data_IF_826073026326
#
_entry.id   IF_826073026326
#
_cell.length_a   1.000
_cell.length_b   1.000
_cell.length_c   1.000
_cell.angle_alpha   90.00
_cell.angle_beta   90.00
_cell.angle_gamma   90.00
#
_symmetry.space_group_name_H-M   'P 1'
#
loop_
_entity.id
_entity.type
_entity.pdbx_description
1 polymer ?
#
# COMPACT_ATOMS: atom_id res chain seq x y z
N UNK A 1 -30.05 11.06 37.22
CA UNK A 1 -30.57 10.12 35.78
C UNK A 1 -29.57 10.20 34.97
N UNK A 2 -29.52 8.31 34.77
CA UNK A 2 -28.50 8.28 33.63
C UNK A 2 -27.26 8.59 33.03
N UNK A 3 -25.90 8.71 34.16
CA UNK A 3 -25.17 7.30 33.89
C UNK A 3 -25.22 6.95 32.07
N UNK A 4 -23.71 7.35 31.70
CA UNK A 4 -23.05 6.70 30.71
C UNK A 4 -21.62 6.55 30.55
N UNK A 5 -21.00 6.14 31.73
CA UNK A 5 -19.82 5.67 31.25
C UNK A 5 -19.24 4.89 29.91
N UNK A 6 -18.72 5.69 29.00
CA UNK A 6 -18.71 5.16 27.64
C UNK A 6 -17.16 4.51 28.12
N UNK A 7 -17.15 3.01 28.25
CA UNK A 7 -15.51 2.35 28.56
C UNK A 7 -14.70 2.88 27.26
N UNK A 8 -13.51 3.55 27.85
CA UNK A 8 -12.37 3.81 27.28
C UNK A 8 -11.75 2.50 26.23
N UNK A 9 -11.34 2.14 25.03
CA UNK A 9 -11.20 0.93 24.44
C UNK A 9 -10.13 1.18 25.07
N UNK A 10 -9.50 -0.14 25.62
CA UNK A 10 -7.73 -0.37 26.26
C UNK A 10 -6.99 -1.21 24.80
N UNK A 11 -5.92 -0.47 24.44
CA UNK A 11 -5.42 -0.84 23.02
C UNK A 11 -3.96 -1.38 23.39
N UNK A 12 -4.10 -1.32 24.81
CA UNK A 12 -2.42 -2.03 25.03
C UNK A 12 -2.16 -3.48 24.95
N UNK A 13 -1.59 -4.13 23.66
CA UNK A 13 -0.91 -5.28 23.52
C UNK A 13 -1.54 -6.73 23.70
N UNK A 14 -1.47 -7.15 22.80
CA UNK A 14 -1.04 -8.44 23.04
C UNK A 14 0.03 -9.22 22.56
N UNK A 15 0.24 -9.84 23.76
CA UNK A 15 1.85 -10.30 24.03
C UNK A 15 1.77 -11.77 22.42
N UNK A 16 2.83 -11.65 22.12
CA UNK A 16 3.17 -12.93 21.07
C UNK A 16 4.42 -12.96 20.97
N UNK A 17 5.09 -14.03 21.76
CA UNK A 17 6.18 -14.62 21.60
C UNK A 17 6.48 -15.02 20.47
N UNK A 18 7.26 -14.77 19.19
CA UNK A 18 7.41 -15.67 18.21
C UNK A 18 8.53 -16.46 17.80
N UNK A 19 8.62 -17.63 18.42
CA UNK A 19 10.06 -18.26 18.34
C UNK A 19 10.59 -18.47 16.91
N UNK A 20 11.78 -17.71 16.11
CA UNK A 20 12.33 -18.26 15.14
C UNK A 20 13.60 -19.52 15.20
N UNK A 21 12.73 -20.69 14.59
CA UNK A 21 13.54 -21.64 13.95
C UNK A 21 14.18 -21.62 13.07
N UNK A 22 15.70 -21.70 13.16
CA UNK A 22 16.33 -21.36 11.95
C UNK A 22 17.20 -22.73 11.53
N UNK A 23 16.60 -22.57 10.38
CA UNK A 23 16.65 -24.16 9.21
C UNK A 23 17.63 -23.50 8.69
N UNK A 24 19.46 -24.10 8.76
CA UNK A 24 20.40 -23.95 7.99
C UNK A 24 20.00 -24.60 6.56
N UNK A 25 20.46 -23.99 5.68
CA UNK A 25 20.39 -24.86 4.34
C UNK A 25 21.80 -24.42 3.73
N UNK A 26 22.97 -25.00 3.61
CA UNK A 26 23.83 -24.78 3.14
C UNK A 26 24.28 -25.93 1.32
N UNK A 27 24.73 -25.05 0.62
CA UNK A 27 25.48 -25.89 -0.64
C UNK A 27 25.62 -24.61 -1.79
N UNK A 28 26.44 -23.95 -1.90
CA UNK A 28 27.66 -23.99 -2.55
C UNK A 28 27.49 -24.58 -4.05
N UNK A 29 27.91 -23.82 -5.29
CA UNK A 29 28.32 -24.03 -6.50
C UNK A 29 28.16 -22.44 -7.13
N UNK A 30 30.03 -22.35 -7.04
CA UNK A 30 30.36 -21.44 -8.40
C UNK A 30 30.67 -21.73 -9.66
N UNK A 31 30.51 -21.35 -10.76
CA UNK A 31 31.18 -21.59 -11.64
C UNK A 31 30.85 -20.39 -12.90
N UNK A 32 32.18 -19.63 -13.03
CA UNK A 32 32.36 -18.73 -13.88
C UNK A 32 32.45 -18.51 -15.36
N UNK A 33 32.15 -17.57 -15.91
CA UNK A 33 32.69 -17.96 -17.22
C UNK A 33 31.83 -16.63 -17.99
N UNK A 34 31.83 -15.37 -18.51
CA UNK A 34 33.17 -15.14 -19.91
C UNK A 34 32.64 -14.40 -21.06
N UNK A 35 33.04 -13.31 -21.25
CA UNK A 35 32.66 -12.10 -21.52
C UNK A 35 32.41 -12.38 -22.91
N UNK A 36 31.41 -11.75 -23.96
CA UNK A 36 31.36 -11.10 -25.13
C UNK A 36 30.41 -9.79 -25.41
N UNK A 37 30.50 -9.06 -25.29
CA UNK A 37 29.65 -8.09 -26.52
C UNK A 37 29.65 -8.12 -27.89
N UNK A 38 28.85 -8.02 -28.70
CA UNK A 38 28.17 -8.06 -29.69
C UNK A 38 26.95 -6.84 -29.94
N UNK A 39 27.48 -5.78 -30.15
CA UNK A 39 26.25 -4.76 -30.87
C UNK A 39 26.03 -5.21 -32.42
N UNK A 40 24.93 -6.00 -32.89
CA UNK A 40 24.65 -5.61 -34.27
C UNK A 40 22.93 -6.39 -34.12
N UNK A 41 22.47 -4.89 -34.50
CA UNK A 41 21.49 -4.79 -35.56
C UNK A 41 20.01 -5.65 -35.66
N UNK A 42 19.22 -5.07 -35.35
CA UNK A 42 18.04 -5.40 -35.73
C UNK A 42 17.52 -7.06 -36.58
N UNK A 43 16.34 -7.24 -36.10
CA UNK A 43 15.29 -8.04 -36.61
C UNK A 43 14.50 -8.29 -35.90
N UNK A 44 13.18 -7.94 -35.60
CA UNK A 44 12.39 -8.49 -34.98
C UNK A 44 11.95 -9.82 -35.57
N UNK A 45 11.63 -11.18 -35.35
CA UNK A 45 11.54 -12.07 -35.92
C UNK A 45 10.35 -12.63 -35.42
N UNK A 46 8.91 -12.45 -36.14
CA UNK A 46 7.89 -12.85 -35.94
C UNK A 46 7.76 -14.16 -36.36
N UNK A 47 8.33 -14.87 -35.04
CA UNK A 47 8.00 -16.51 -34.72
C UNK A 47 6.97 -16.88 -35.24
N UNK A 48 6.41 -16.97 -36.47
CA UNK A 48 4.99 -17.96 -36.86
C UNK A 48 4.64 -18.71 -35.93
N UNK A 49 3.96 -18.61 -34.70
CA UNK A 49 2.84 -19.65 -34.48
C UNK A 49 1.54 -19.87 -34.74
N UNK A 50 1.74 -20.42 -36.37
CA UNK A 50 0.71 -20.57 -37.54
C UNK A 50 0.39 -21.79 -36.34
N UNK A 51 -0.77 -21.69 -35.14
CA UNK A 51 -1.62 -22.76 -34.72
C UNK A 51 -3.05 -22.41 -35.44
N UNK A 52 -3.41 -22.84 -36.90
CA UNK A 52 -4.61 -23.08 -37.44
C UNK A 52 -5.27 -23.50 -36.03
N UNK A 53 -6.04 -22.28 -35.20
CA UNK A 53 -6.99 -22.27 -34.44
C UNK A 53 -8.61 -23.07 -34.93
N UNK A 54 -8.20 -24.56 -34.96
CA UNK A 54 -9.99 -25.35 -35.23
C UNK A 54 -10.63 -23.94 -34.92
N UNK A 55 -12.06 -23.76 -35.55
CA UNK A 55 -13.14 -23.13 -35.38
C UNK A 55 -13.93 -23.10 -34.43
N UNK A 56 -13.50 -23.89 -33.46
CA UNK A 56 -14.76 -24.85 -32.05
C UNK A 56 -13.73 -23.93 -31.24
N UNK A 57 -13.03 -23.55 -30.94
CA UNK A 57 -12.22 -23.21 -29.16
C UNK A 57 -12.81 -21.68 -29.00
N UNK A 58 -13.62 -21.95 -27.70
CA UNK A 58 -14.31 -20.76 -27.07
C UNK A 58 -12.89 -20.03 -26.31
N UNK A 59 -12.27 -18.67 -26.78
CA UNK A 59 -11.43 -18.15 -25.48
C UNK A 59 -12.11 -17.53 -24.98
N UNK A 60 -12.06 -18.01 -23.33
CA UNK A 60 -12.23 -17.07 -22.21
C UNK A 60 -11.27 -16.24 -21.87
N UNK A 61 -11.63 -14.84 -22.03
CA UNK A 61 -10.35 -13.71 -21.29
C UNK A 61 -11.27 -13.49 -20.02
N UNK A 62 -11.00 -13.86 -18.97
CA UNK A 62 -11.75 -13.58 -17.56
C UNK A 62 -11.38 -12.21 -17.23
N UNK A 63 -12.25 -10.90 -17.49
CA UNK A 63 -12.70 -9.58 -16.92
C UNK A 63 -11.88 -9.43 -16.00
N UNK A 64 -10.59 -9.65 -15.38
CA UNK A 64 -9.66 -9.50 -14.48
C UNK A 64 -8.35 -8.24 -14.67
N UNK A 65 -9.13 -7.33 -15.62
CA UNK A 65 -7.63 -6.34 -16.35
C UNK A 65 -8.41 -4.84 -14.89
N UNK A 66 -9.28 -4.82 -14.20
CA UNK A 66 -9.90 -4.11 -13.01
C UNK A 66 -9.50 -4.29 -11.72
N UNK A 67 -9.83 -5.79 -11.42
CA UNK A 67 -9.50 -6.39 -10.34
C UNK A 67 -7.91 -5.90 -10.30
N UNK A 68 -7.35 -6.31 -11.23
CA UNK A 68 -5.84 -6.15 -10.87
C UNK A 68 -5.54 -5.03 -10.31
N UNK A 69 -5.97 -4.07 -11.53
CA UNK A 69 -5.60 -2.40 -11.29
C UNK A 69 -5.66 -2.15 -10.06
N UNK A 70 -7.12 -2.13 -9.51
CA UNK A 70 -7.37 -1.65 -7.99
C UNK A 70 -6.63 -2.37 -7.42
N UNK A 71 -5.73 -4.13 -7.22
CA UNK A 71 -5.08 -4.74 -6.45
C UNK A 71 -3.65 -3.95 -6.36
N UNK A 72 -3.45 -3.73 -7.55
CA UNK A 72 -1.86 -2.93 -7.74
C UNK A 72 -1.69 -1.23 -7.41
N UNK A 73 -2.78 -0.84 -7.12
CA UNK A 73 -3.15 0.78 -6.82
C UNK A 73 -2.94 0.71 -5.34
N UNK A 74 -3.43 -0.38 -4.59
CA UNK A 74 -3.88 -0.50 -2.72
C UNK A 74 -2.55 -1.43 -3.33
N UNK A 75 -1.86 -2.20 -3.47
CA UNK A 75 -0.68 -2.55 -2.98
C UNK A 75 0.77 -1.14 -3.10
N UNK A 76 0.50 -0.47 -3.49
CA UNK A 76 1.12 0.68 -4.37
C UNK A 76 1.27 1.60 -2.99
N UNK A 77 -0.38 1.67 -2.51
CA UNK A 77 -0.22 2.69 -1.72
C UNK A 77 0.46 2.13 0.03
N UNK A 78 -0.25 1.12 0.09
CA UNK A 78 0.55 0.32 1.33
C UNK A 78 1.62 -0.03 1.54
N UNK A 79 2.39 -0.57 0.68
CA UNK A 79 3.96 -0.69 0.44
C UNK A 79 4.67 0.78 0.66
N UNK A 80 3.84 1.93 0.00
CA UNK A 80 4.82 3.10 -0.08
C UNK A 80 4.39 3.90 1.52
N UNK A 81 3.47 3.53 2.28
CA UNK A 81 3.30 4.04 3.48
C UNK A 81 3.83 2.93 4.80
N UNK A 82 4.37 1.83 4.63
CA UNK A 82 4.76 1.15 5.14
C UNK A 82 6.47 0.92 5.25
N UNK A 83 6.97 1.52 4.16
CA UNK A 83 7.69 2.03 3.62
C UNK A 83 8.34 3.32 4.50
N UNK A 84 7.38 4.37 5.00
CA UNK A 84 8.06 5.30 5.98
C UNK A 84 7.90 5.17 7.57
N UNK A 85 7.35 4.02 7.94
CA UNK A 85 7.52 3.49 9.07
C UNK A 85 8.87 3.80 9.75
N UNK A 86 9.14 4.19 11.39
CA UNK A 86 9.97 4.85 12.28
C UNK A 86 10.57 6.06 11.66
N UNK A 87 10.08 6.71 10.27
CA UNK A 87 10.51 8.08 9.50
C UNK A 87 10.09 9.35 10.97
N UNK A 88 11.05 10.31 11.22
CA UNK A 88 10.49 11.42 12.38
C UNK A 88 9.64 12.24 11.40
N UNK A 89 8.49 12.66 12.50
CA UNK A 89 7.36 13.25 12.13
C UNK A 89 8.28 15.11 11.42
N UNK A 90 7.62 15.32 10.26
CA UNK A 90 8.23 16.84 10.05
C UNK A 90 7.06 17.71 9.64
N UNK A 91 6.90 19.13 10.72
CA UNK A 91 5.38 19.53 10.08
C UNK A 91 5.17 20.00 9.14
N UNK A 92 4.26 20.02 8.45
CA UNK A 92 4.27 20.65 6.87
C UNK A 92 5.43 19.91 6.18
N UNK A 93 5.70 18.33 6.08
CA UNK A 93 6.42 18.01 5.14
C UNK A 93 5.46 17.02 4.57
N UNK A 94 5.76 16.87 3.59
CA UNK A 94 5.29 16.29 2.08
C UNK A 94 5.99 15.43 1.27
N UNK A 95 7.45 15.40 1.50
CA UNK A 95 7.70 14.23 1.08
C UNK A 95 9.12 13.25 0.92
N UNK A 96 9.42 12.67 0.43
CA UNK A 96 10.42 11.35 1.22
C UNK A 96 11.79 12.36 1.70
N UNK A 97 12.18 12.95 1.18
CA UNK A 97 13.40 14.04 1.38
C UNK A 97 13.24 15.01 2.47
N UNK A 98 12.28 15.48 2.50
CA UNK A 98 12.20 16.55 3.67
C UNK A 98 11.35 15.96 4.77
N UNK A 99 10.85 14.71 4.79
CA UNK A 99 10.05 13.94 5.91
C UNK A 99 8.24 14.54 5.58
N UNK A 100 7.97 13.72 6.16
CA UNK A 100 6.27 14.22 6.49
C UNK A 100 5.81 14.09 7.77
N UNK A 101 4.40 15.17 7.38
CA UNK A 101 3.21 15.02 8.47
C UNK A 101 2.35 14.37 8.29
N UNK A 102 1.24 13.83 9.21
CA UNK A 102 0.34 13.21 8.46
C UNK A 102 -0.37 12.97 7.36
N UNK A 103 -1.04 14.38 7.23
CA UNK A 103 -1.55 14.88 5.57
C UNK A 103 -0.56 14.39 4.89
N UNK A 104 0.79 15.28 5.36
CA UNK A 104 1.36 14.85 3.47
C UNK A 104 1.93 13.99 3.48
N UNK A 105 2.07 12.50 4.36
CA UNK A 105 1.92 11.07 4.38
C UNK A 105 1.32 10.52 3.09
N UNK A 106 -0.14 10.66 3.30
CA UNK A 106 -1.34 10.43 2.93
C UNK A 106 -1.36 11.36 1.22
N UNK A 107 -0.95 12.07 1.17
CA UNK A 107 -1.27 12.66 -0.39
C UNK A 107 0.15 12.03 -1.29
N UNK A 108 0.96 11.79 -0.45
CA UNK A 108 2.23 11.33 -1.14
C UNK A 108 2.12 9.76 -1.52
N UNK A 109 1.35 8.90 -0.47
CA UNK A 109 1.12 7.58 -0.85
C UNK A 109 0.40 7.28 -1.98
N UNK A 110 -0.65 7.96 -1.53
CA UNK A 110 -2.06 7.88 -2.65
C UNK A 110 -1.49 8.73 -4.46
N UNK A 111 -1.07 9.92 -4.41
CA UNK A 111 -0.11 10.17 -4.91
C UNK A 111 1.08 9.32 -6.06
N UNK A 112 1.15 8.43 -5.21
CA UNK A 112 2.19 7.44 -6.24
C UNK A 112 1.13 6.52 -6.89
N UNK A 113 0.21 6.35 -6.20
CA UNK A 113 -1.29 5.72 -6.84
C UNK A 113 -1.68 6.51 -8.10
N UNK A 114 -1.07 7.42 -8.14
CA UNK A 114 -2.23 8.32 -9.20
C UNK A 114 -3.62 9.23 -8.62
N UNK A 115 -3.75 8.94 -7.41
CA UNK A 115 -4.72 9.61 -6.54
C UNK A 115 -4.61 10.65 -6.15
N UNK A 116 -4.89 11.94 -6.47
CA UNK A 116 -4.95 13.42 -5.87
C UNK A 116 -5.39 14.08 -4.42
N UNK A 117 -5.15 14.06 -3.65
CA UNK A 117 -6.06 14.83 -2.33
C UNK A 117 -5.61 15.73 -1.81
N UNK A 118 -6.51 16.42 -1.05
CA UNK A 118 -6.20 17.87 -0.61
C UNK A 118 -4.66 18.05 0.19
N UNK A 119 -4.07 18.96 0.90
CA UNK A 119 -3.20 19.00 1.62
C UNK A 119 -3.12 18.80 3.28
N UNK A 120 -4.43 18.78 3.84
CA UNK A 120 -5.04 18.86 5.00
C UNK A 120 -5.60 17.90 5.11
N UNK A 121 -5.35 17.54 6.23
CA UNK A 121 -6.12 16.09 6.96
C UNK A 121 -7.87 16.69 7.41
N UNK A 122 -8.51 17.62 7.45
CA UNK A 122 -9.77 17.96 7.59
C UNK A 122 -9.75 18.20 5.68
N UNK A 123 -9.51 19.05 5.08
CA UNK A 123 -9.82 18.91 3.59
C UNK A 123 -10.03 17.39 3.32
N UNK A 124 -9.18 16.41 3.22
CA UNK A 124 -9.17 14.82 2.91
C UNK A 124 -10.25 14.48 3.36
N UNK A 125 -10.82 14.29 4.81
CA UNK A 125 -11.85 13.91 5.40
C UNK A 125 -13.20 15.09 4.74
N UNK A 126 -13.24 16.11 4.27
CA UNK A 126 -14.64 16.49 3.78
C UNK A 126 -14.19 16.21 2.05
N UNK A 127 -13.19 15.70 1.38
CA UNK A 127 -13.00 15.43 -0.05
C UNK A 127 -13.53 14.04 -0.41
N UNK A 128 -13.18 13.08 0.72
CA UNK A 128 -13.70 11.38 0.52
C UNK A 128 -14.85 11.12 1.23
N UNK A 129 -15.90 10.18 0.75
CA UNK A 129 -17.18 9.43 1.14
C UNK A 129 -16.24 8.98 2.46
N UNK A 130 -17.53 9.11 3.68
CA UNK A 130 -17.32 8.45 4.73
C UNK A 130 -17.78 6.75 4.45
N UNK A 131 -16.68 6.23 5.63
CA UNK A 131 -17.05 4.85 5.56
C UNK A 131 -17.55 4.27 6.43
N UNK A 132 -18.41 3.61 7.15
CA UNK A 132 -18.63 3.13 8.39
C UNK A 132 -17.40 1.98 9.25
N UNK A 133 -16.78 2.16 10.42
CA UNK A 133 -16.09 1.48 10.71
C UNK A 133 -15.97 -0.27 10.24
N UNK A 134 -17.10 -0.65 10.73
CA UNK A 134 -17.86 -1.80 10.72
C UNK A 134 -17.70 -2.47 9.04
N UNK A 135 -17.01 -1.61 8.10
CA UNK A 135 -17.12 -1.70 6.80
C UNK A 135 -15.43 -1.52 6.25
N UNK A 136 -14.53 -1.03 7.21
CA UNK A 136 -13.44 -0.37 6.77
C UNK A 136 -12.30 -1.57 5.96
N UNK A 137 -11.79 -0.91 5.04
CA UNK A 137 -11.16 -1.97 4.19
C UNK A 137 -9.58 -1.30 4.38
N UNK A 138 -8.38 -2.44 3.71
CA UNK A 138 -7.20 -2.00 3.69
C UNK A 138 -7.26 -0.60 2.42
N UNK A 139 -6.46 0.79 2.65
CA UNK A 139 -6.64 1.50 2.66
C UNK A 139 -7.41 2.71 2.42
N UNK A 140 -8.49 2.56 2.90
CA UNK A 140 -9.36 3.44 4.20
C UNK A 140 -8.71 4.47 4.71
N UNK A 141 -8.68 5.79 5.00
CA UNK A 141 -8.35 6.71 5.88
C UNK A 141 -9.40 6.36 6.73
N UNK A 142 -7.88 6.56 8.20
CA UNK A 142 -8.78 7.27 9.40
C UNK A 142 -8.13 8.14 10.10
N UNK A 143 -9.54 8.80 10.66
CA UNK A 143 -9.49 10.60 10.79
C UNK A 143 -9.76 10.62 12.31
N UNK A 144 -8.54 11.28 13.00
CA UNK A 144 -8.69 11.53 14.49
C UNK A 144 -8.94 12.55 14.95
N UNK A 145 -8.87 12.45 16.43
CA UNK A 145 -9.01 14.42 16.87
C UNK A 145 -8.16 14.12 17.89
N UNK A 146 -6.71 14.86 17.58
CA UNK A 146 -5.63 14.77 18.72
C UNK A 146 -5.34 15.91 19.10
N UNK A 147 -5.34 16.83 18.57
CA UNK A 147 -5.68 18.59 18.37
C UNK A 147 -7.08 18.95 19.39
N UNK A 148 -7.83 18.68 19.60
CA UNK A 148 -8.87 19.21 20.25
C UNK A 148 -9.78 20.02 19.16
N UNK A 149 -9.69 19.36 17.77
CA UNK A 149 -10.31 19.73 16.52
C UNK A 149 -11.01 18.89 15.99
N UNK A 150 -11.96 18.44 15.03
CA UNK A 150 -12.21 17.45 14.13
C UNK A 150 -11.20 17.27 13.12
N UNK A 151 -10.65 16.01 12.88
CA UNK A 151 -9.85 15.45 11.78
C UNK A 151 -8.67 16.14 11.71
N UNK A 152 -7.95 16.51 12.96
CA UNK A 152 -6.59 16.79 13.35
C UNK A 152 -5.37 16.13 13.02
N UNK A 153 -5.77 14.42 13.12
CA UNK A 153 -4.80 13.50 12.31
C UNK A 153 -5.46 12.60 11.35
N UNK A 154 -4.59 12.13 10.51
CA UNK A 154 -4.64 11.37 9.83
C UNK A 154 -4.06 10.11 9.79
N UNK A 155 -4.46 9.05 9.59
CA UNK A 155 -3.39 7.82 9.23
C UNK A 155 -4.48 6.81 8.27
N UNK A 156 -3.63 5.71 7.38
CA UNK A 156 -4.39 4.49 6.39
C UNK A 156 -3.98 3.21 6.97
N UNK A 157 -5.21 2.79 6.88
CA UNK A 157 -5.68 1.39 7.23
C UNK A 157 -4.93 0.60 7.00
N UNK A 158 -4.25 -0.69 7.46
CA UNK A 158 -3.27 -1.61 6.68
C UNK A 158 -4.14 -2.98 7.27
N UNK A 159 -5.16 -3.02 8.18
CA UNK A 159 -5.78 -4.24 8.45
C UNK A 159 -5.36 -5.03 9.72
N UNK A 160 -6.31 -5.54 9.73
CA UNK A 160 -5.72 -6.03 11.64
C UNK A 160 -5.93 -4.79 12.59
N UNK A 161 -6.73 -4.41 13.04
CA UNK A 161 -7.00 -3.07 13.63
C UNK A 161 -5.63 -2.23 13.74
N UNK A 162 -4.52 -2.35 12.62
CA UNK A 162 -3.44 -1.59 12.17
C UNK A 162 -3.72 -0.64 11.32
N UNK A 163 -2.81 0.43 11.38
CA UNK A 163 -2.49 1.57 10.26
C UNK A 163 -1.66 2.44 10.59
N UNK A 164 -1.08 3.26 9.42
CA UNK A 164 0.42 3.75 9.48
C UNK A 164 -0.24 5.53 9.20
N UNK A 165 1.03 6.37 10.06
CA UNK A 165 0.86 7.65 10.42
C UNK A 165 2.11 7.93 9.90
N UNK A 166 2.53 9.38 9.99
CA UNK A 166 3.39 10.14 10.32
C UNK A 166 3.22 10.54 11.39
#
# INVERSE_FOLDING_TARGET
MVSQTAARPDWRRPDFRIGVSLALLTSAGLLLGGCATDLSGSAVSSGGYTNTLSSRGYAYRPDIQESHREATVLDTVLVNAIAQIGKPYVWGGESRAGGFDCSGLIQYVLGQAGVQVPRTAAAQAAALPAVPLSHIQKGDLLFFNTLGRPYSHVGIYIGGDQFVSA
#
